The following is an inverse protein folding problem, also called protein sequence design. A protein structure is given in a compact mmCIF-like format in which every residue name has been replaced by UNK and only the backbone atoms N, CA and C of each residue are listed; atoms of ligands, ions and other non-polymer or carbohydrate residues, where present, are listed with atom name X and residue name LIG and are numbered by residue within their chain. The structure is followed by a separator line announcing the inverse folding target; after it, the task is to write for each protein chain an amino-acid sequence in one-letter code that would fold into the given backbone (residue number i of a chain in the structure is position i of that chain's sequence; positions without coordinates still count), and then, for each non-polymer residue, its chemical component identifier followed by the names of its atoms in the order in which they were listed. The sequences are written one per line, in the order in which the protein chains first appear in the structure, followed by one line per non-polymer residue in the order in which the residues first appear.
data_IF_969200709811
#
_entry.id   IF_969200709811
#
_cell.length_a   1.000
_cell.length_b   1.000
_cell.length_c   1.000
_cell.angle_alpha   90.00
_cell.angle_beta   90.00
_cell.angle_gamma   90.00
#
_symmetry.space_group_name_H-M   'P 1'
#
loop_
_entity.id
_entity.type
_entity.pdbx_description
1 polymer ?
#
# COMPACT_ATOMS: atom_id res chain seq x y z
N UNK A 1 -23.73 -41.23 35.66
CA UNK A 1 -23.37 -39.95 34.74
C UNK A 1 -24.35 -39.06 34.87
N UNK A 2 -24.27 -37.72 35.74
CA UNK A 2 -25.58 -37.54 36.04
C UNK A 2 -25.91 -36.72 34.69
N UNK A 3 -27.42 -35.84 34.31
CA UNK A 3 -28.07 -35.63 33.28
C UNK A 3 -27.81 -34.10 33.28
N UNK A 4 -27.45 -33.59 34.23
CA UNK A 4 -26.84 -32.10 34.40
C UNK A 4 -25.52 -32.00 33.93
N UNK A 5 -24.35 -32.92 33.91
CA UNK A 5 -22.99 -33.17 33.47
C UNK A 5 -23.55 -32.70 31.81
N UNK A 6 -24.23 -33.87 31.34
CA UNK A 6 -24.08 -33.85 29.93
C UNK A 6 -25.35 -32.70 29.58
N UNK A 7 -25.86 -31.70 30.66
CA UNK A 7 -26.69 -30.30 29.81
C UNK A 7 -25.58 -29.54 29.88
N UNK A 8 -25.08 -29.49 30.77
CA UNK A 8 -23.81 -28.27 30.90
C UNK A 8 -22.54 -28.76 29.82
N UNK A 9 -22.10 -29.64 29.80
CA UNK A 9 -21.38 -30.29 28.41
C UNK A 9 -21.96 -30.02 26.86
N UNK A 10 -23.15 -29.73 27.25
CA UNK A 10 -24.19 -29.68 25.29
C UNK A 10 -23.74 -28.47 25.48
N UNK A 11 -24.36 -27.15 26.40
CA UNK A 11 -24.31 -26.28 26.53
C UNK A 11 -23.03 -25.87 25.90
N UNK A 12 -22.14 -26.14 26.51
CA UNK A 12 -20.67 -25.33 26.51
C UNK A 12 -19.99 -25.78 24.99
N UNK A 13 -20.57 -27.01 24.47
CA UNK A 13 -20.07 -26.99 23.01
C UNK A 13 -21.04 -26.43 21.99
N UNK A 14 -21.96 -26.28 22.53
CA UNK A 14 -22.66 -25.24 21.66
C UNK A 14 -22.43 -23.39 21.52
N UNK A 15 -22.15 -23.18 22.69
CA UNK A 15 -21.64 -21.72 22.73
C UNK A 15 -20.61 -21.70 22.08
N UNK A 16 -19.64 -22.11 22.41
CA UNK A 16 -18.34 -23.01 21.25
C UNK A 16 -18.37 -22.78 19.88
N UNK A 17 -19.32 -23.24 19.56
CA UNK A 17 -19.54 -23.54 18.22
C UNK A 17 -19.82 -22.46 17.58
N UNK A 18 -21.10 -21.69 18.00
CA UNK A 18 -21.86 -20.37 17.80
C UNK A 18 -20.54 -19.40 17.87
N UNK A 19 -19.58 -19.48 18.77
CA UNK A 19 -18.35 -18.33 18.89
C UNK A 19 -17.25 -18.27 17.55
N UNK A 20 -17.37 -19.64 17.34
CA UNK A 20 -16.33 -20.26 16.42
C UNK A 20 -17.42 -19.76 14.79
N UNK A 21 -18.19 -20.14 14.57
CA UNK A 21 -18.76 -19.97 13.54
C UNK A 21 -18.53 -18.12 13.66
N UNK A 22 -19.04 -17.54 14.28
CA UNK A 22 -19.02 -15.83 14.36
C UNK A 22 -17.82 -15.22 14.06
N UNK A 23 -16.66 -16.14 14.39
CA UNK A 23 -15.09 -15.68 13.84
C UNK A 23 -15.17 -16.16 12.71
N UNK A 24 -14.86 -17.25 12.15
CA UNK A 24 -14.62 -17.74 10.88
C UNK A 24 -15.75 -17.34 9.67
N UNK A 25 -16.62 -16.92 10.29
CA UNK A 25 -17.88 -15.80 9.21
C UNK A 25 -17.55 -14.43 8.87
N UNK A 26 -16.88 -13.95 9.97
CA UNK A 26 -16.20 -13.12 9.83
C UNK A 26 -15.28 -12.25 8.84
N UNK A 27 -15.39 -11.48 7.57
CA UNK A 27 -14.60 -12.01 7.06
C UNK A 27 -13.38 -10.80 7.36
N UNK A 28 -11.68 -11.60 7.75
CA UNK A 28 -10.97 -10.85 8.12
C UNK A 28 -10.52 -9.58 7.67
N UNK A 29 -10.99 -9.07 8.37
CA UNK A 29 -10.02 -7.39 8.37
C UNK A 29 -8.61 -6.84 8.02
N UNK A 30 -8.20 -8.36 7.47
CA UNK A 30 -7.06 -7.70 6.96
C UNK A 30 -7.27 -6.93 5.98
N UNK A 31 -6.62 -5.70 5.98
CA UNK A 31 -6.82 -4.48 4.75
C UNK A 31 -6.32 -5.13 3.41
N UNK A 32 -7.03 -5.25 2.97
CA UNK A 32 -6.58 -6.10 1.62
C UNK A 32 -5.66 -5.13 0.83
N UNK A 33 -4.92 -5.68 0.22
CA UNK A 33 -3.66 -4.37 -0.40
C UNK A 33 -4.37 -3.30 -1.30
N UNK A 34 -5.92 -3.84 -1.91
CA UNK A 34 -6.77 -2.86 -2.60
C UNK A 34 -6.78 -1.81 -1.63
N UNK A 35 -7.35 -1.53 -0.16
CA UNK A 35 -7.30 -0.61 0.61
C UNK A 35 -6.16 0.06 1.43
N UNK A 36 -5.04 -0.83 1.04
CA UNK A 36 -3.72 0.07 1.36
C UNK A 36 -3.09 0.63 0.23
N UNK A 37 -3.46 0.23 -0.95
CA UNK A 37 -3.13 1.18 -2.22
C UNK A 37 -4.16 2.44 -2.02
N UNK A 38 -5.12 2.29 -2.23
CA UNK A 38 -6.72 3.42 -1.64
C UNK A 38 -6.21 4.61 -0.63
N UNK A 39 -5.45 4.02 0.32
CA UNK A 39 -5.17 4.93 1.22
C UNK A 39 -3.67 5.59 1.18
N UNK A 40 -2.93 4.73 -0.07
CA UNK A 40 -1.67 5.26 -0.54
C UNK A 40 -1.81 6.44 -1.41
N UNK A 41 -2.89 6.13 -2.44
CA UNK A 41 -3.59 7.28 -3.34
C UNK A 41 -3.88 8.49 -2.68
N UNK A 42 -4.76 8.56 -1.22
CA UNK A 42 -5.73 9.32 -0.62
C UNK A 42 -4.20 10.22 -0.18
N UNK A 43 -3.24 9.61 0.79
CA UNK A 43 -2.21 10.37 1.11
C UNK A 43 -1.71 10.94 0.40
N UNK A 44 -1.39 10.23 -0.71
CA UNK A 44 -0.54 10.86 -2.08
C UNK A 44 -0.78 12.85 -2.61
N UNK A 45 -2.59 12.31 -2.43
CA UNK A 45 -3.55 13.85 -2.98
C UNK A 45 -3.51 14.79 -1.71
N UNK A 46 -3.69 14.65 -0.87
CA UNK A 46 -3.20 15.25 0.98
C UNK A 46 -2.05 15.95 0.79
N UNK A 47 -0.84 15.11 0.50
CA UNK A 47 0.57 15.50 0.66
C UNK A 47 0.46 16.15 -1.16
N UNK A 48 0.01 17.23 -1.51
CA UNK A 48 0.45 17.83 -3.00
C UNK A 48 2.15 18.61 -2.70
N UNK A 49 3.01 17.15 -3.01
CA UNK A 49 4.08 17.89 -2.92
C UNK A 49 4.69 17.52 -4.75
N UNK A 50 5.38 18.01 -5.39
CA UNK A 50 5.85 19.72 -4.90
C UNK A 50 5.50 20.62 -5.03
N UNK A 51 5.44 21.47 -3.75
CA UNK A 51 5.22 22.99 -4.03
C UNK A 51 6.14 23.40 -4.99
N UNK A 52 5.81 23.85 -6.48
CA UNK A 52 7.35 24.13 -7.40
C UNK A 52 7.49 25.57 -6.43
N UNK A 53 8.61 26.20 -6.08
CA UNK A 53 9.28 27.21 -5.80
C UNK A 53 8.70 27.86 -7.36
N UNK A 54 7.99 29.55 -7.27
CA UNK A 54 7.93 30.53 -8.02
C UNK A 54 9.42 30.87 -8.65
N UNK A 55 10.17 30.52 -7.99
CA UNK A 55 11.91 30.74 -8.49
C UNK A 55 12.45 29.56 -9.10
N UNK A 56 12.03 28.34 -8.93
CA UNK A 56 12.64 27.62 -9.99
C UNK A 56 12.52 27.74 -11.30
N UNK A 57 13.35 28.07 -11.66
CA UNK A 57 13.41 28.38 -13.53
C UNK A 57 12.65 26.60 -14.44
N UNK A 58 12.54 26.72 -15.25
CA UNK A 58 12.86 25.86 -16.38
C UNK A 58 14.04 25.02 -16.31
N UNK A 59 14.74 25.87 -16.43
CA UNK A 59 16.50 25.05 -16.15
C UNK A 59 16.68 24.05 -15.25
N UNK A 60 16.34 25.03 -13.87
CA UNK A 60 16.01 24.26 -12.94
C UNK A 60 15.35 22.91 -12.50
N UNK A 61 14.19 22.82 -13.22
CA UNK A 61 13.68 21.46 -13.39
C UNK A 61 13.68 21.06 -14.34
N UNK A 62 14.72 20.89 -15.35
CA UNK A 62 15.39 19.90 -16.18
C UNK A 62 16.83 19.58 -15.84
N UNK A 63 17.43 20.30 -14.81
CA UNK A 63 18.57 19.55 -14.00
C UNK A 63 18.31 18.69 -13.13
N UNK A 64 17.26 18.74 -12.06
CA UNK A 64 16.09 17.97 -11.30
C UNK A 64 15.82 17.03 -11.96
N UNK A 65 15.09 16.56 -13.09
CA UNK A 65 14.58 15.73 -13.85
C UNK A 65 15.64 14.98 -14.44
N UNK A 66 16.61 15.52 -15.02
CA UNK A 66 18.40 14.61 -15.12
C UNK A 66 19.41 13.96 -14.17
N UNK A 67 19.09 14.67 -12.82
CA UNK A 67 19.51 14.13 -11.72
C UNK A 67 18.51 12.58 -11.40
N UNK A 68 17.48 13.03 -11.25
CA UNK A 68 16.30 11.60 -11.19
C UNK A 68 16.94 10.89 -12.23
N UNK A 69 16.78 11.18 -13.59
CA UNK A 69 16.88 9.65 -14.41
C UNK A 69 18.20 8.88 -14.31
N UNK A 70 19.55 9.97 -13.94
CA UNK A 70 20.53 9.85 -13.53
C UNK A 70 20.59 9.03 -12.10
N UNK A 71 19.63 8.45 -11.25
CA UNK A 71 19.81 7.90 -9.87
C UNK A 71 18.70 6.73 -10.36
N UNK A 72 18.14 7.11 -11.23
CA UNK A 72 16.95 5.42 -11.70
C UNK A 72 16.79 5.79 -13.14
N UNK A 73 18.33 4.92 -13.87
CA UNK A 73 18.17 4.81 -14.95
C UNK A 73 17.46 3.68 -16.03
N UNK A 74 16.70 3.24 -15.52
CA UNK A 74 15.63 2.53 -15.37
C UNK A 74 14.51 3.00 -16.13
N UNK A 75 14.25 4.94 -15.75
CA UNK A 75 13.35 5.55 -16.24
C UNK A 75 13.78 6.40 -17.34
N UNK A 76 15.16 6.61 -17.91
CA UNK A 76 15.45 7.23 -19.14
C UNK A 76 15.01 6.77 -20.24
N UNK A 77 14.38 7.78 -20.99
CA UNK A 77 14.29 7.08 -22.55
C UNK A 77 15.72 6.23 -23.22
N UNK A 78 15.24 5.98 -24.39
CA UNK A 78 16.73 5.43 -25.08
C UNK A 78 17.50 6.16 -25.90
N UNK A 79 16.13 7.10 -26.53
CA UNK A 79 17.06 8.38 -26.63
C UNK A 79 18.01 9.79 -25.59
N UNK A 80 18.07 9.50 -24.33
CA UNK A 80 18.28 10.09 -23.29
C UNK A 80 19.36 9.24 -23.21
N UNK A 81 19.77 7.53 -23.39
CA UNK A 81 20.50 6.66 -23.17
C UNK A 81 21.46 6.83 -23.87
N UNK A 82 21.41 7.01 -25.30
CA UNK A 82 22.38 7.54 -26.73
C UNK A 82 22.85 9.11 -26.20
N UNK A 83 22.37 9.87 -25.93
CA UNK A 83 23.20 11.26 -25.49
C UNK A 83 24.05 11.00 -24.59
N UNK A 84 23.83 10.38 -23.40
CA UNK A 84 24.53 9.89 -22.52
C UNK A 84 25.72 9.31 -22.55
N UNK A 85 25.52 8.51 -23.50
CA UNK A 85 26.66 7.52 -24.42
C UNK A 85 27.43 8.20 -24.97
N UNK A 86 26.80 9.46 -25.63
CA UNK A 86 27.60 10.38 -26.57
C UNK A 86 28.45 11.69 -25.76
N UNK A 87 27.88 12.02 -24.50
CA UNK A 87 28.78 12.68 -23.66
C UNK A 87 29.65 12.46 -22.94
N UNK A 88 29.88 10.90 -22.43
CA UNK A 88 31.27 10.24 -22.42
C UNK A 88 32.13 10.13 -23.14
#
# INVERSE_FOLDING_TARGET
MSVTKNVTLVALGALGAVIAVNQLAKPAKTPGIANMMRRQLDDYNVHVQPVQDPNDTIFDRTKILNDVKAKKPWNMSYADKERMRKSE
#
